data_IF_590911127430
#
_entry.id   IF_590911127430
#
_cell.length_a   1.000
_cell.length_b   1.000
_cell.length_c   1.000
_cell.angle_alpha   90.00
_cell.angle_beta   90.00
_cell.angle_gamma   90.00
#
_symmetry.space_group_name_H-M   'P 1'
#
loop_
_entity.id
_entity.type
_entity.pdbx_description
1 polymer ?
#
# COMPACT_ATOMS: atom_id res chain seq x y z
N UNK A 1 -8.67 -41.84 -30.86
CA UNK A 1 -8.89 -40.17 -30.87
C UNK A 1 -9.45 -39.86 -29.54
N UNK A 2 -9.25 -39.31 -28.61
CA UNK A 2 -10.00 -38.92 -27.37
C UNK A 2 -9.55 -38.33 -26.17
N UNK A 3 -8.14 -38.50 -26.02
CA UNK A 3 -7.36 -37.76 -24.50
C UNK A 3 -6.31 -37.42 -24.94
N UNK A 4 -6.16 -35.99 -25.85
CA UNK A 4 -5.13 -35.42 -26.23
C UNK A 4 -5.01 -34.34 -24.96
N UNK A 5 -3.59 -34.70 -24.32
CA UNK A 5 -3.48 -34.28 -22.78
C UNK A 5 -3.11 -32.63 -22.72
N UNK A 6 -3.33 -31.82 -24.46
CA UNK A 6 -3.79 -30.21 -24.68
C UNK A 6 -5.01 -30.12 -23.86
N UNK A 7 -6.38 -30.56 -24.17
CA UNK A 7 -7.61 -30.28 -24.39
C UNK A 7 -7.63 -29.84 -22.73
N UNK A 8 -7.72 -30.49 -21.58
CA UNK A 8 -8.01 -30.02 -20.20
C UNK A 8 -7.29 -28.68 -19.93
N UNK A 9 -5.60 -28.35 -20.52
CA UNK A 9 -5.27 -27.01 -20.09
C UNK A 9 -5.82 -26.21 -21.30
N UNK A 10 -6.55 -26.28 -22.51
CA UNK A 10 -6.96 -25.35 -23.18
C UNK A 10 -8.43 -25.19 -22.30
N UNK A 11 -9.09 -25.50 -21.66
CA UNK A 11 -10.51 -25.90 -21.13
C UNK A 11 -10.43 -24.85 -20.05
N UNK A 12 -8.99 -24.99 -19.24
CA UNK A 12 -8.94 -24.78 -17.87
C UNK A 12 -8.51 -22.93 -18.15
N UNK A 13 -7.37 -22.70 -19.48
CA UNK A 13 -7.53 -21.05 -19.87
C UNK A 13 -8.45 -20.74 -20.58
N UNK A 14 -9.52 -21.39 -21.27
CA UNK A 14 -10.55 -20.68 -21.34
C UNK A 14 -11.59 -20.01 -20.54
N UNK A 15 -11.81 -20.93 -19.76
CA UNK A 15 -12.72 -20.84 -18.38
C UNK A 15 -11.78 -20.07 -17.59
N UNK A 16 -10.57 -19.32 -17.62
CA UNK A 16 -9.88 -18.87 -16.58
C UNK A 16 -9.87 -17.51 -17.40
N UNK A 17 -9.65 -16.91 -18.76
CA UNK A 17 -10.36 -15.75 -19.63
C UNK A 17 -11.60 -15.15 -19.29
N UNK A 18 -12.78 -16.54 -19.58
CA UNK A 18 -14.27 -16.41 -18.95
C UNK A 18 -14.27 -15.74 -17.94
N UNK A 19 -13.47 -16.11 -16.98
CA UNK A 19 -13.70 -15.80 -15.08
C UNK A 19 -13.46 -14.20 -14.85
N UNK A 20 -12.11 -14.05 -15.52
CA UNK A 20 -11.54 -12.28 -15.54
C UNK A 20 -12.54 -11.15 -16.24
N UNK A 21 -13.08 -12.04 -17.43
CA UNK A 21 -14.26 -10.88 -18.05
C UNK A 21 -15.17 -11.03 -17.18
N UNK A 22 -15.65 -12.12 -16.39
CA UNK A 22 -16.98 -11.88 -15.89
C UNK A 22 -16.96 -11.22 -14.40
N UNK A 23 -15.68 -11.65 -13.70
CA UNK A 23 -15.48 -10.47 -12.59
C UNK A 23 -15.32 -9.17 -12.81
N UNK A 24 -14.56 -9.12 -14.50
CA UNK A 24 -14.61 -7.73 -14.48
C UNK A 24 -15.52 -6.94 -14.49
N UNK A 25 -16.60 -7.72 -14.95
CA UNK A 25 -18.26 -7.11 -15.24
C UNK A 25 -18.79 -6.53 -13.77
N UNK A 26 -18.47 -7.33 -12.75
CA UNK A 26 -18.99 -7.39 -11.53
C UNK A 26 -17.70 -6.52 -10.40
N UNK A 27 -16.59 -6.33 -10.99
CA UNK A 27 -15.99 -5.26 -9.91
C UNK A 27 -15.85 -4.11 -10.16
N UNK A 28 -16.42 -3.45 -11.19
CA UNK A 28 -17.08 -2.32 -11.73
C UNK A 28 -17.48 -1.52 -10.66
N UNK A 29 -18.32 -1.93 -10.06
CA UNK A 29 -19.55 -2.21 -8.58
C UNK A 29 -19.13 -2.31 -7.45
N UNK A 30 -17.92 -2.97 -7.20
CA UNK A 30 -17.78 -3.00 -5.70
C UNK A 30 -16.07 -2.92 -5.38
N UNK A 31 -15.73 -1.71 -5.25
CA UNK A 31 -14.49 -0.86 -4.86
C UNK A 31 -14.09 -1.42 -3.91
N UNK A 32 -14.39 -1.53 -3.07
CA UNK A 32 -14.39 -2.21 -1.44
C UNK A 32 -13.52 -3.70 -1.42
N UNK A 33 -13.79 -4.55 -2.00
CA UNK A 33 -13.31 -5.88 -1.56
C UNK A 33 -12.62 -6.69 -2.78
N UNK A 34 -11.49 -5.74 -3.70
CA UNK A 34 -10.69 -6.50 -4.89
C UNK A 34 -9.54 -5.77 -4.31
N UNK A 35 -9.22 -5.49 -3.36
CA UNK A 35 -7.83 -4.97 -2.94
C UNK A 35 -6.88 -5.85 -2.33
N UNK A 36 -7.14 -7.70 -2.60
CA UNK A 36 -6.42 -8.30 -2.23
C UNK A 36 -6.11 -9.38 -2.97
N UNK A 37 -5.33 -9.13 -4.04
CA UNK A 37 -5.20 -10.09 -5.21
C UNK A 37 -3.94 -10.20 -6.27
N UNK A 38 -2.88 -9.69 -6.03
CA UNK A 38 -1.14 -9.82 -6.56
C UNK A 38 -1.41 -9.45 -7.79
N UNK A 39 -0.56 -8.15 -8.24
CA UNK A 39 0.54 -7.80 -9.32
C UNK A 39 -0.17 -7.75 -10.62
N UNK A 40 -0.58 -6.87 -11.24
CA UNK A 40 0.73 -5.80 -11.93
C UNK A 40 0.40 -4.49 -13.13
N UNK A 41 1.20 -3.54 -12.64
CA UNK A 41 1.15 -2.61 -13.58
C UNK A 41 0.33 -1.43 -13.76
N UNK A 42 0.31 -0.17 -13.86
CA UNK A 42 -0.49 0.90 -14.54
C UNK A 42 -2.16 1.36 -14.08
N UNK A 43 -1.85 2.63 -13.35
CA UNK A 43 -2.27 3.46 -14.02
C UNK A 43 -3.34 4.19 -12.30
N UNK A 44 -3.76 4.90 -12.48
CA UNK A 44 -4.34 6.00 -11.99
C UNK A 44 -4.90 6.37 -10.52
N UNK A 45 -3.62 7.58 -10.41
CA UNK A 45 -3.85 8.19 -9.05
C UNK A 45 -5.32 8.53 -8.77
N UNK A 46 -5.62 8.08 -7.78
CA UNK A 46 -6.67 8.61 -6.70
C UNK A 46 -6.26 8.91 -5.46
N UNK A 47 -5.57 9.81 -5.12
CA UNK A 47 -5.09 10.29 -3.56
C UNK A 47 -6.24 10.57 -2.85
N UNK A 48 -6.77 9.21 -2.20
CA UNK A 48 -7.31 9.36 -1.25
C UNK A 48 -6.85 9.57 0.30
N UNK A 49 -5.94 10.79 0.70
CA UNK A 49 -5.44 10.92 1.30
C UNK A 49 -5.31 10.84 2.87
N UNK A 50 -6.83 9.85 3.21
CA UNK A 50 -7.47 9.96 4.90
C UNK A 50 -6.96 8.18 4.53
N UNK A 51 -7.16 7.51 3.51
CA UNK A 51 -7.06 5.89 3.35
C UNK A 51 -5.12 5.15 3.06
N UNK A 52 -4.35 6.37 2.42
CA UNK A 52 -3.12 6.02 2.35
C UNK A 52 -2.38 5.92 3.43
N UNK A 53 -2.17 6.91 4.62
CA UNK A 53 -1.33 7.54 5.39
C UNK A 53 -1.36 6.17 6.21
N UNK A 54 -2.39 5.28 6.91
CA UNK A 54 -2.44 4.28 8.03
C UNK A 54 -1.19 3.26 7.41
N UNK A 55 -1.32 2.94 5.75
CA UNK A 55 -0.85 1.92 4.90
C UNK A 55 0.57 2.24 5.28
N UNK A 56 0.59 3.36 4.62
CA UNK A 56 2.39 3.48 4.61
C UNK A 56 3.14 3.86 6.13
N UNK A 57 2.47 3.80 6.86
CA UNK A 57 3.12 3.83 8.44
C UNK A 57 3.43 2.80 8.82
N UNK A 58 2.48 1.58 7.99
CA UNK A 58 2.78 0.38 8.57
C UNK A 58 4.49 -0.57 8.12
N UNK A 59 4.97 0.03 7.85
CA UNK A 59 6.72 0.20 7.98
C UNK A 59 7.74 0.82 9.15
N UNK A 60 6.70 1.80 9.27
CA UNK A 60 6.83 2.54 10.71
C UNK A 60 7.19 2.01 12.21
N UNK A 61 5.76 1.06 12.34
CA UNK A 61 6.05 0.30 13.53
C UNK A 61 7.11 -0.81 13.86
N UNK A 62 7.57 -1.10 12.62
CA UNK A 62 9.28 -2.34 13.22
C UNK A 62 10.22 -1.44 14.18
N UNK A 63 10.25 -0.14 13.93
CA UNK A 63 11.38 1.09 14.72
C UNK A 63 10.76 1.63 15.75
N UNK A 64 9.46 2.42 15.40
CA UNK A 64 8.60 3.25 16.59
C UNK A 64 7.67 2.56 17.48
N UNK A 65 7.49 1.52 17.01
CA UNK A 65 6.58 0.50 17.96
C UNK A 65 5.00 0.38 17.53
N UNK A 66 4.20 -0.51 17.71
CA UNK A 66 3.11 -0.86 17.11
C UNK A 66 2.09 0.11 17.22
N UNK A 67 2.56 0.78 18.30
CA UNK A 67 1.37 2.20 18.48
C UNK A 67 2.38 2.89 18.57
N UNK A 68 3.38 2.99 17.35
CA UNK A 68 4.16 4.64 17.10
C UNK A 68 4.62 5.47 18.36
N UNK A 69 4.49 5.26 19.61
CA UNK A 69 4.57 5.80 21.24
C UNK A 69 5.80 5.24 21.18
N UNK A 70 7.33 4.64 20.42
CA UNK A 70 8.50 4.53 20.82
C UNK A 70 8.79 3.00 20.85
N UNK A 71 10.16 3.02 20.45
CA UNK A 71 10.94 1.27 20.47
C UNK A 71 12.49 1.65 20.41
N UNK A 72 13.13 1.39 19.07
CA UNK A 72 14.43 1.80 18.70
C UNK A 72 14.77 2.84 18.19
N UNK A 73 13.33 3.96 18.01
CA UNK A 73 13.33 4.98 17.29
C UNK A 73 12.00 5.83 18.44
N UNK A 74 12.19 7.31 19.00
CA UNK A 74 11.34 8.36 19.43
C UNK A 74 10.13 7.96 18.96
N UNK A 75 9.33 8.19 20.06
CA UNK A 75 7.62 8.57 19.58
C UNK A 75 7.55 9.26 18.73
N UNK A 76 6.47 8.75 17.22
CA UNK A 76 6.21 9.97 16.82
C UNK A 76 4.36 10.55 17.12
N UNK A 77 4.18 10.08 18.21
CA UNK A 77 2.93 10.79 18.42
C UNK A 77 2.86 12.43 19.27
N UNK A 78 2.33 12.86 18.71
CA UNK A 78 2.11 14.32 19.08
C UNK A 78 3.18 15.30 18.40
N UNK A 79 3.78 15.16 17.49
CA UNK A 79 4.67 15.82 16.37
C UNK A 79 3.50 16.45 15.67
N UNK A 80 3.74 17.67 15.22
CA UNK A 80 2.46 18.40 14.55
C UNK A 80 3.47 19.06 12.97
N UNK A 81 4.96 19.18 13.12
CA UNK A 81 5.85 19.45 12.43
C UNK A 81 6.16 18.86 10.74
N UNK A 82 4.92 18.58 9.95
CA UNK A 82 4.73 18.23 8.86
C UNK A 82 6.38 18.58 7.76
N UNK A 83 6.75 19.34 7.52
CA UNK A 83 7.62 19.66 7.02
C UNK A 83 9.09 18.98 7.45
N UNK A 84 9.03 19.06 8.30
CA UNK A 84 10.73 18.52 9.24
C UNK A 84 10.12 16.66 9.43
N UNK A 85 8.72 16.28 9.44
CA UNK A 85 9.00 14.74 9.53
C UNK A 85 8.79 14.38 7.77
N UNK A 86 8.37 14.79 6.69
CA UNK A 86 8.70 14.89 5.59
C UNK A 86 10.23 14.58 5.05
N UNK A 87 11.30 15.96 5.84
CA UNK A 87 12.49 15.94 5.67
C UNK A 87 13.40 14.50 5.83
N UNK A 88 13.01 14.24 7.07
CA UNK A 88 13.84 13.10 7.93
C UNK A 88 13.25 11.61 7.19
N UNK A 89 11.89 11.63 6.77
CA UNK A 89 11.67 10.52 6.26
C UNK A 89 12.37 10.66 4.93
N UNK A 90 12.26 11.39 3.81
CA UNK A 90 13.44 11.48 2.49
C UNK A 90 14.78 11.39 2.62
N UNK A 91 15.15 12.21 3.94
CA UNK A 91 17.17 12.42 3.82
C UNK A 91 17.55 11.60 5.49
N UNK A 92 16.59 11.26 6.24
CA UNK A 92 16.87 10.37 7.41
C UNK A 92 17.43 11.18 8.20
N UNK A 93 17.46 10.75 9.39
CA UNK A 93 17.97 11.75 11.13
C UNK A 93 18.96 10.97 11.24
N UNK A 94 19.92 11.14 11.82
CA UNK A 94 20.79 10.38 13.17
C UNK A 94 20.91 8.76 12.77
N UNK A 95 20.07 8.24 13.37
CA UNK A 95 19.95 6.62 13.35
C UNK A 95 18.90 5.96 12.56
N UNK A 96 17.68 7.06 12.28
CA UNK A 96 16.66 6.33 10.98
C UNK A 96 17.47 6.73 9.55
N UNK A 97 17.67 5.68 8.75
CA UNK A 97 17.83 5.97 7.87
C UNK A 97 17.02 6.60 6.69
N UNK A 98 17.38 7.31 5.58
CA UNK A 98 16.05 7.56 4.43
C UNK A 98 15.77 6.24 4.09
N UNK A 99 14.35 6.60 4.06
CA UNK A 99 13.04 5.18 3.60
C UNK A 99 12.69 5.05 2.36
N UNK A 100 13.34 6.42 1.44
CA UNK A 100 13.06 5.65 -0.39
C UNK A 100 11.28 6.22 -0.44
N UNK A 101 10.83 6.68 0.12
CA UNK A 101 9.39 7.38 -0.04
C UNK A 101 9.48 8.28 -0.96
N UNK A 102 8.47 8.44 -1.34
CA UNK A 102 8.34 9.84 -2.24
C UNK A 102 7.89 10.83 -1.93
N UNK A 103 7.74 12.17 -2.38
CA UNK A 103 7.57 13.22 -1.79
C UNK A 103 6.12 13.35 -1.42
N UNK A 104 5.28 12.72 -2.60
CA UNK A 104 4.06 12.24 -2.39
C UNK A 104 3.78 11.17 -1.25
N UNK A 105 4.28 10.42 -0.82
CA UNK A 105 3.97 9.45 0.69
C UNK A 105 4.32 9.83 1.40
N UNK A 106 5.73 10.63 1.48
CA UNK A 106 6.58 11.13 2.77
C UNK A 106 5.20 12.21 3.24
N UNK A 107 4.57 13.04 2.43
CA UNK A 107 3.07 13.91 2.78
C UNK A 107 2.48 13.50 3.69
N UNK A 108 1.66 12.14 2.61
CA UNK A 108 0.98 11.78 3.39
C UNK A 108 1.31 10.97 4.54
N UNK A 109 2.24 10.04 5.26
CA UNK A 109 2.92 9.87 6.51
C UNK A 109 3.07 10.89 7.03
N UNK A 110 3.74 11.81 6.77
CA UNK A 110 3.87 13.08 7.69
C UNK A 110 2.18 13.71 8.62
N UNK A 111 1.43 14.02 7.39
CA UNK A 111 -0.21 13.93 7.44
C UNK A 111 -0.72 13.52 8.86
N UNK A 112 -0.77 11.91 8.51
CA UNK A 112 -1.07 11.29 9.36
C UNK A 112 -0.71 11.14 10.96
N UNK A 113 0.92 11.15 10.76
CA UNK A 113 1.43 11.03 12.19
C UNK A 113 1.23 12.29 12.73
N UNK A 114 0.92 13.50 12.37
CA UNK A 114 -0.04 14.68 13.05
C UNK A 114 -0.97 14.11 13.34
N UNK A 115 -1.58 13.43 13.31
CA UNK A 115 -3.38 12.99 13.75
C UNK A 115 -2.76 12.70 14.86
N UNK A 116 -1.97 11.83 15.64
CA UNK A 116 -1.43 10.89 16.22
C UNK A 116 -1.60 11.53 17.72
N UNK A 117 -2.34 11.09 18.26
CA UNK A 117 -1.99 12.31 20.31
C UNK A 117 -1.86 11.10 21.12
#
# INVERSE_FOLDING_TARGET
MKNNPIIPYILIMAFGIGLIFFMSMEGVGNKEEIAHGGEATEGGATADAEAGGAELVASCIGCHGGDLTGGMGPSLVGLTDVEHIKDVIINGQGSMPAQGKSEAEAQAIADYITTLK
#
